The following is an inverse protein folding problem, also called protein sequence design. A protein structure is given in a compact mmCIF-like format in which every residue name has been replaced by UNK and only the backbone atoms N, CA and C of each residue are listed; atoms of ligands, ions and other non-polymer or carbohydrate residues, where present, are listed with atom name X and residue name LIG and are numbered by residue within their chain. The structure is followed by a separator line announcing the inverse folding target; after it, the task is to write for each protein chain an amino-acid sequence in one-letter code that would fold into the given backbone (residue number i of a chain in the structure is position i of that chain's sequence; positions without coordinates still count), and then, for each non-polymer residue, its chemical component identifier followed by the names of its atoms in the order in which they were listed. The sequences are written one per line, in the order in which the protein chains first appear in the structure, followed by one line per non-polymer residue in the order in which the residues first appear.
data_IF_786267525103
#
_entry.id   IF_786267525103
#
_cell.length_a   1.000
_cell.length_b   1.000
_cell.length_c   1.000
_cell.angle_alpha   90.00
_cell.angle_beta   90.00
_cell.angle_gamma   90.00
#
_symmetry.space_group_name_H-M   'P 1'
#
loop_
_entity.id
_entity.type
_entity.pdbx_description
1 polymer ?
#
# COMPACT_ATOMS: atom_id res chain seq x y z
N UNK A 1 -5.16 14.77 5.09
CA UNK A 1 -5.73 13.38 5.09
C UNK A 1 -4.39 12.24 4.95
N UNK A 2 -3.26 12.78 3.93
CA UNK A 2 -2.08 12.09 4.11
C UNK A 2 -1.18 11.67 5.27
N UNK A 3 -0.85 12.47 6.12
CA UNK A 3 -0.49 12.18 7.38
C UNK A 3 -1.17 11.27 8.24
N UNK A 4 -2.89 10.94 8.11
CA UNK A 4 -2.91 9.96 9.42
C UNK A 4 -2.92 8.71 8.99
N UNK A 5 -3.01 8.74 7.17
CA UNK A 5 -2.75 7.65 6.53
C UNK A 5 -1.58 6.64 6.67
N UNK A 6 -0.50 7.98 6.70
CA UNK A 6 1.12 7.41 6.99
C UNK A 6 1.26 6.52 8.08
N UNK A 7 0.91 7.49 9.36
CA UNK A 7 0.97 6.75 10.30
C UNK A 7 0.33 5.29 10.84
N UNK A 8 -0.83 5.53 10.53
CA UNK A 8 -1.80 4.06 10.13
C UNK A 8 -0.72 2.88 9.56
N UNK A 9 -0.34 3.03 7.95
CA UNK A 9 0.22 2.12 6.98
C UNK A 9 1.72 2.06 7.32
N UNK A 10 2.59 2.87 8.12
CA UNK A 10 3.91 3.08 8.30
C UNK A 10 4.27 1.91 9.71
N UNK A 11 3.32 1.39 10.60
CA UNK A 11 3.65 -0.06 11.52
C UNK A 11 3.39 -1.18 10.32
N UNK A 12 2.21 -1.18 9.51
CA UNK A 12 2.09 -2.40 8.26
C UNK A 12 3.38 -2.70 7.31
N UNK A 13 3.87 -1.57 6.69
CA UNK A 13 5.16 -1.57 6.37
C UNK A 13 6.48 -2.31 7.24
N UNK A 14 6.56 -1.10 8.45
CA UNK A 14 7.71 -1.96 9.07
C UNK A 14 7.48 -3.43 9.54
N UNK A 15 6.74 -4.38 9.75
CA UNK A 15 6.35 -5.25 10.16
C UNK A 15 6.99 -6.08 8.90
N UNK A 16 6.25 -5.89 7.97
CA UNK A 16 6.43 -6.92 6.58
C UNK A 16 8.50 -6.37 6.08
N UNK A 17 8.73 -5.01 6.17
CA UNK A 17 10.25 -4.96 6.07
C UNK A 17 11.39 -5.60 7.44
N UNK A 18 10.27 -6.11 8.48
CA UNK A 18 11.02 -6.54 9.69
C UNK A 18 10.93 -8.41 9.29
N UNK A 19 9.95 -8.48 8.96
CA UNK A 19 9.81 -9.94 8.48
C UNK A 19 11.08 -10.69 7.42
N UNK A 20 10.39 -9.55 6.49
CA UNK A 20 11.76 -9.75 5.06
C UNK A 20 13.46 -10.22 5.64
N UNK A 21 13.98 -8.78 6.74
CA UNK A 21 15.06 -8.81 7.17
C UNK A 21 15.38 -10.16 8.03
N UNK A 22 14.51 -10.92 8.57
CA UNK A 22 14.72 -11.66 9.55
C UNK A 22 15.32 -13.36 8.22
N UNK A 23 14.26 -12.88 7.05
CA UNK A 23 14.66 -14.19 6.37
C UNK A 23 16.04 -14.03 5.42
N UNK A 24 16.92 -13.36 5.87
CA UNK A 24 18.20 -13.52 5.61
C UNK A 24 19.25 -13.88 6.61
N UNK A 25 19.97 -15.08 5.41
CA UNK A 25 20.29 -15.88 6.43
C UNK A 25 21.30 -15.93 6.78
N UNK A 26 21.64 -16.67 8.10
CA UNK A 26 22.86 -16.38 9.22
C UNK A 26 24.12 -15.94 8.68
N UNK A 27 24.53 -17.27 8.06
CA UNK A 27 25.92 -17.24 7.18
C UNK A 27 26.00 -16.30 6.63
N UNK A 28 25.07 -15.28 5.95
CA UNK A 28 25.56 -14.27 5.17
C UNK A 28 26.14 -12.87 6.11
N UNK A 29 24.97 -12.64 7.24
CA UNK A 29 25.72 -12.05 8.30
C UNK A 29 26.51 -12.00 8.50
N UNK A 30 26.80 -13.71 9.10
CA UNK A 30 28.25 -13.85 9.79
C UNK A 30 29.39 -13.59 8.66
N UNK A 31 29.46 -14.11 7.34
CA UNK A 31 30.66 -13.92 6.62
C UNK A 31 30.81 -12.27 6.59
N UNK A 32 29.84 -11.19 6.49
CA UNK A 32 29.74 -9.56 6.48
C UNK A 32 30.39 -9.73 7.73
N UNK A 33 30.27 -10.24 8.84
CA UNK A 33 30.89 -9.47 10.68
C UNK A 33 32.90 -10.42 10.26
N UNK A 34 32.69 -11.51 9.44
CA UNK A 34 33.86 -12.20 9.56
C UNK A 34 35.13 -11.25 8.40
N UNK A 35 34.22 -10.68 7.67
CA UNK A 35 35.00 -9.43 6.87
C UNK A 35 35.56 -8.10 8.25
N UNK A 36 35.00 -8.11 8.76
CA UNK A 36 34.81 -6.36 10.00
C UNK A 36 34.06 -5.65 9.19
N UNK A 37 33.04 -5.93 8.99
CA UNK A 37 31.69 -5.01 8.90
C UNK A 37 30.54 -4.70 10.02
N UNK A 38 30.63 -3.42 9.96
CA UNK A 38 30.19 -2.96 11.57
C UNK A 38 28.56 -3.55 11.03
N UNK A 39 27.72 -3.40 12.33
CA UNK A 39 26.07 -3.70 12.48
C UNK A 39 25.58 -2.58 11.35
N UNK A 40 26.23 -1.20 11.25
CA UNK A 40 25.40 -0.85 10.17
C UNK A 40 25.41 -0.91 8.61
N UNK A 41 27.07 -1.28 7.75
CA UNK A 41 27.36 -1.98 6.84
C UNK A 41 26.75 -3.04 6.45
N UNK A 42 26.62 -3.92 7.90
CA UNK A 42 25.78 -5.10 7.28
C UNK A 42 24.01 -4.88 7.14
N UNK A 43 23.49 -4.01 7.42
CA UNK A 43 22.10 -3.95 7.49
C UNK A 43 22.53 -3.04 6.16
N UNK A 44 22.62 -2.50 5.87
CA UNK A 44 22.75 -1.82 4.45
C UNK A 44 23.53 -2.33 3.64
N UNK A 45 24.77 -2.91 3.34
CA UNK A 45 25.50 -3.08 2.31
C UNK A 45 25.12 -4.69 1.96
N UNK A 46 24.22 -5.12 2.78
CA UNK A 46 24.30 -7.17 2.63
C UNK A 46 22.79 -7.08 2.60
N UNK A 47 21.92 -7.28 3.97
CA UNK A 47 20.52 -7.05 4.22
C UNK A 47 19.77 -6.34 3.51
N UNK A 48 19.56 -5.18 3.54
CA UNK A 48 18.65 -4.47 2.28
C UNK A 48 19.05 -4.47 0.92
N UNK A 49 19.97 -4.89 0.29
CA UNK A 49 19.98 -5.37 -1.01
C UNK A 49 19.40 -6.90 -0.93
N UNK A 50 19.70 -7.55 -0.20
CA UNK A 50 18.81 -9.10 -0.57
C UNK A 50 17.77 -8.94 -0.02
N UNK A 51 17.08 -8.54 0.99
CA UNK A 51 15.82 -8.07 0.70
C UNK A 51 14.99 -7.27 0.39
N UNK A 52 15.57 -6.48 -0.81
CA UNK A 52 15.32 -5.44 -1.93
C UNK A 52 13.54 -5.76 -2.66
N UNK A 53 13.34 -6.81 -2.90
CA UNK A 53 11.92 -7.38 -3.48
C UNK A 53 10.99 -7.49 -2.00
N UNK A 54 11.40 -8.04 -1.21
CA UNK A 54 10.58 -7.81 -0.19
C UNK A 54 10.22 -6.50 0.68
N UNK A 55 11.03 -5.64 0.75
CA UNK A 55 10.67 -4.36 1.05
C UNK A 55 9.83 -4.03 -0.09
N UNK A 56 10.11 -3.66 -1.71
CA UNK A 56 9.41 -3.02 -2.38
C UNK A 56 7.76 -3.92 -2.32
N UNK A 57 7.67 -4.79 -1.96
CA UNK A 57 6.80 -6.04 -1.72
C UNK A 57 5.97 -5.27 -0.45
N UNK A 58 6.52 -5.03 0.41
CA UNK A 58 5.95 -4.64 1.77
C UNK A 58 5.50 -3.16 1.53
N UNK A 59 5.83 -2.30 0.29
CA UNK A 59 5.81 -1.06 0.10
C UNK A 59 4.06 -1.19 -0.45
N UNK A 60 4.28 -1.83 -1.37
CA UNK A 60 2.91 -2.01 -2.57
C UNK A 60 1.39 -2.41 -1.62
N UNK A 61 2.47 -3.60 -0.52
CA UNK A 61 1.14 -3.94 0.25
C UNK A 61 0.72 -2.71 1.12
N UNK A 62 1.14 -2.29 1.01
CA UNK A 62 1.17 -1.29 2.15
C UNK A 62 0.02 0.49 1.34
N UNK A 63 0.65 0.74 0.42
CA UNK A 63 -0.39 1.29 -0.57
C UNK A 63 -1.29 0.92 -1.27
N UNK A 64 -1.24 -0.49 -1.51
CA UNK A 64 -3.12 -1.44 -1.63
C UNK A 64 -4.11 -1.33 -0.40
N UNK A 65 -3.28 -1.14 1.22
CA UNK A 65 -3.90 -1.51 2.48
C UNK A 65 -4.98 0.51 2.19
N UNK A 66 -3.76 1.43 2.09
CA UNK A 66 -3.53 2.81 2.09
C UNK A 66 -5.05 2.95 1.26
N UNK A 67 -5.06 2.77 -0.27
CA UNK A 67 -6.54 2.74 -0.80
C UNK A 67 -7.75 2.05 -0.79
N UNK A 68 -7.69 1.12 0.47
CA UNK A 68 -8.67 0.42 1.16
C UNK A 68 -9.09 1.25 2.54
N UNK A 69 -7.93 2.32 3.21
CA UNK A 69 -8.72 2.88 4.19
C UNK A 69 -9.38 4.28 3.82
N UNK A 70 -10.22 4.00 2.99
CA UNK A 70 -11.26 4.82 2.73
C UNK A 70 -12.35 5.68 3.61
N UNK A 71 -12.10 4.84 4.86
CA UNK A 71 -13.29 5.76 5.56
C UNK A 71 -12.57 6.41 6.67
N UNK A 72 -11.23 6.41 6.66
CA UNK A 72 -10.27 7.28 7.17
C UNK A 72 -10.32 8.51 6.45
N UNK A 73 -10.23 8.50 5.20
CA UNK A 73 -10.09 9.44 4.53
C UNK A 73 -11.32 10.36 4.34
N UNK A 74 -12.46 9.77 4.04
CA UNK A 74 -13.70 10.32 4.32
C UNK A 74 -13.79 11.53 5.57
N UNK A 75 -13.84 10.62 6.77
CA UNK A 75 -13.71 11.78 8.22
C UNK A 75 -12.42 12.72 7.70
N UNK A 76 -11.61 12.58 7.49
CA UNK A 76 -10.45 13.35 7.53
C UNK A 76 -10.47 14.75 5.85
N UNK A 77 -11.37 14.14 4.84
CA UNK A 77 -11.44 15.07 3.81
C UNK A 77 -12.73 16.25 4.03
N UNK A 78 -13.60 15.30 4.74
CA UNK A 78 -15.11 16.48 5.70
C UNK A 78 -15.73 16.57 4.35
N UNK A 79 -15.69 15.27 3.40
CA UNK A 79 -16.99 15.14 2.49
C UNK A 79 -17.90 17.04 2.07
N UNK A 80 -16.88 17.60 1.48
CA UNK A 80 -17.66 18.88 0.54
C UNK A 80 -17.53 18.37 -0.94
N UNK A 81 -18.91 18.50 -1.42
CA UNK A 81 -19.56 17.89 -2.98
C UNK A 81 -19.09 19.48 -3.59
N UNK A 82 -17.90 20.13 -3.73
CA UNK A 82 -17.79 21.34 -4.32
C UNK A 82 -16.35 21.25 -4.82
N UNK A 83 -16.24 21.19 -6.53
CA UNK A 83 -15.37 21.32 -7.38
C UNK A 83 -14.39 22.71 -6.53
N UNK A 84 -13.40 22.54 -6.13
CA UNK A 84 -12.29 23.47 -5.94
C UNK A 84 -10.94 23.06 -6.40
N UNK A 85 -10.18 24.28 -7.22
CA UNK A 85 -8.83 23.79 -7.97
C UNK A 85 -8.25 23.99 -6.83
N UNK A 86 -8.52 24.27 -5.72
CA UNK A 86 -7.62 24.25 -4.57
C UNK A 86 -6.75 22.84 -3.77
N UNK A 87 -5.63 22.54 -3.66
CA UNK A 87 -4.86 21.69 -3.25
C UNK A 87 -5.46 21.26 -1.72
N UNK A 88 -5.78 22.46 -1.12
CA UNK A 88 -6.28 22.57 0.42
C UNK A 88 -8.02 23.03 0.35
N UNK A 89 -8.46 22.70 -0.65
CA UNK A 89 -9.88 22.48 -0.59
C UNK A 89 -10.26 20.91 0.25
N UNK A 90 -11.33 21.48 1.02
CA UNK A 90 -12.33 19.96 0.82
C UNK A 90 -12.29 19.27 -0.48
N UNK A 91 -12.32 17.93 -0.30
CA UNK A 91 -13.18 17.34 -1.64
C UNK A 91 -14.47 16.16 -1.32
N UNK A 92 -14.23 15.51 -2.39
CA UNK A 92 -14.75 14.17 -1.79
C UNK A 92 -14.33 13.16 -2.77
N UNK A 93 -14.29 11.61 -2.21
CA UNK A 93 -13.16 10.72 -2.95
C UNK A 93 -14.09 9.52 -3.27
N UNK A 94 -14.35 9.09 -4.58
CA UNK A 94 -15.56 8.02 -5.08
C UNK A 94 -15.89 7.02 -3.78
N UNK A 95 -15.06 6.46 -2.91
CA UNK A 95 -15.60 6.05 -1.50
C UNK A 95 -16.67 7.11 -0.74
N UNK A 96 -16.07 7.77 -0.32
CA UNK A 96 -16.20 9.16 0.30
C UNK A 96 -18.38 8.81 -0.15
N UNK A 97 -18.22 9.24 -1.26
CA UNK A 97 -19.51 9.30 -1.46
C UNK A 97 -20.33 7.58 -1.67
N UNK A 98 -19.57 6.61 -2.11
CA UNK A 98 -19.97 5.58 -1.81
C UNK A 98 -20.96 5.74 -0.10
N UNK A 99 -19.89 6.37 0.77
CA UNK A 99 -20.43 5.86 2.17
C UNK A 99 -21.57 6.77 2.72
N UNK A 100 -21.90 7.76 1.71
CA UNK A 100 -22.28 8.90 2.15
C UNK A 100 -23.70 8.88 1.43
N UNK A 101 -23.66 8.42 -0.16
CA UNK A 101 -25.02 8.55 -0.37
C UNK A 101 -25.54 7.06 -0.70
N UNK A 102 -25.00 5.70 -0.39
CA UNK A 102 -25.41 5.29 -0.39
C UNK A 102 -26.52 4.51 0.92
N UNK A 103 -26.63 5.05 1.99
CA UNK A 103 -27.90 5.41 2.83
C UNK A 103 -29.12 6.34 2.57
N UNK A 104 -28.49 7.27 1.42
CA UNK A 104 -29.35 8.48 1.31
C UNK A 104 -30.47 8.43 -0.14
N UNK A 105 -30.15 7.47 -0.75
CA UNK A 105 -30.74 6.23 -1.50
C UNK A 105 -32.07 5.87 -2.11
N UNK A 106 -32.74 6.75 -2.07
CA UNK A 106 -33.95 6.58 -2.10
C UNK A 106 -35.08 5.94 -3.19
N UNK A 107 -34.26 5.94 -4.18
CA UNK A 107 -34.82 5.48 -5.85
C UNK A 107 -33.41 4.21 -6.31
N UNK A 108 -34.32 2.79 -7.02
CA UNK A 108 -34.24 2.58 -7.69
C UNK A 108 -32.79 2.71 -8.77
N UNK A 109 -32.91 3.58 -9.77
CA UNK A 109 -31.90 4.11 -10.43
C UNK A 109 -30.27 4.82 -9.76
N UNK A 110 -30.60 5.24 -8.43
CA UNK A 110 -29.47 5.65 -7.79
C UNK A 110 -28.92 4.66 -7.30
N UNK A 111 -29.50 3.62 -6.78
CA UNK A 111 -29.03 2.51 -6.07
C UNK A 111 -28.06 1.73 -7.65
N UNK A 112 -28.32 1.23 -8.44
CA UNK A 112 -28.22 0.45 -9.44
C UNK A 112 -26.67 1.85 -9.72
N UNK A 113 -26.76 2.96 -9.99
CA UNK A 113 -25.48 3.78 -10.07
C UNK A 113 -24.35 3.80 -9.55
N UNK A 114 -24.82 3.71 -7.63
CA UNK A 114 -23.90 3.23 -6.30
C UNK A 114 -23.02 2.37 -6.56
N UNK A 115 -24.11 0.94 -7.04
CA UNK A 115 -23.88 -0.16 -6.87
C UNK A 115 -22.48 -0.42 -8.39
N UNK A 116 -22.60 0.21 -9.35
CA UNK A 116 -21.81 0.21 -10.55
C UNK A 116 -20.09 1.12 -10.12
N UNK A 117 -20.76 2.14 -9.80
CA UNK A 117 -19.14 2.51 -8.87
C UNK A 117 -18.52 2.45 -7.82
N UNK A 118 -18.84 1.23 -7.01
CA UNK A 118 -18.14 0.19 -6.07
C UNK A 118 -17.77 -0.72 -6.82
N UNK A 119 -18.30 -1.56 -7.90
CA UNK A 119 -17.45 -2.57 -9.23
C UNK A 119 -17.00 -1.83 -9.73
N UNK A 120 -16.93 -1.02 -10.20
CA UNK A 120 -15.31 0.45 -10.77
C UNK A 120 -14.41 0.29 -9.69
N UNK A 121 -14.66 0.60 -8.57
CA UNK A 121 -13.81 1.06 -7.77
C UNK A 121 -13.03 -0.34 -7.13
N UNK A 122 -13.77 -1.28 -7.60
CA UNK A 122 -13.35 -2.55 -7.07
C UNK A 122 -12.62 -3.04 -7.92
N UNK A 123 -12.84 -3.11 -9.51
CA UNK A 123 -12.02 -3.45 -10.66
C UNK A 123 -10.42 -2.76 -10.79
N UNK A 124 -11.13 -0.92 -10.17
CA UNK A 124 -9.15 -0.72 -10.43
C UNK A 124 -8.82 -0.92 -8.94
N UNK A 125 -9.23 -1.33 -7.86
CA UNK A 125 -8.13 -1.98 -6.65
C UNK A 125 -7.66 -3.13 -6.80
N UNK A 126 -8.79 -4.13 -7.58
CA UNK A 126 -8.10 -5.40 -7.94
C UNK A 126 -6.93 -5.80 -9.01
N UNK A 127 -6.67 -5.06 -10.06
CA UNK A 127 -6.02 -5.05 -11.60
C UNK A 127 -5.05 -4.14 -10.61
N UNK A 128 -4.85 -3.34 -9.65
CA UNK A 128 -3.50 -2.64 -9.24
C UNK A 128 -2.52 -3.61 -8.49
N UNK A 129 -3.81 -4.16 -7.36
CA UNK A 129 -3.39 -5.33 -6.21
C UNK A 129 -2.66 -6.16 -7.10
N UNK A 130 -3.21 -7.10 -7.97
CA UNK A 130 -3.13 -8.61 -8.56
C UNK A 130 -1.76 -7.84 -9.85
N UNK A 131 -1.83 -6.82 -10.79
CA UNK A 131 -0.53 -6.29 -10.95
C UNK A 131 0.78 -6.08 -10.18
N UNK A 132 0.70 -5.63 -8.67
CA UNK A 132 1.87 -5.81 -8.17
C UNK A 132 2.36 -6.75 -7.79
N UNK A 133 1.31 -7.82 -7.38
CA UNK A 133 1.65 -8.77 -6.96
C UNK A 133 2.32 -9.43 -8.38
N UNK A 134 1.93 -9.85 -9.46
CA UNK A 134 2.34 -10.58 -10.59
C UNK A 134 3.55 -10.11 -10.73
N UNK A 135 3.75 -8.81 -10.74
CA UNK A 135 5.64 -8.18 -11.08
C UNK A 135 6.46 -8.79 -10.12
N UNK A 136 6.01 -8.54 -8.30
CA UNK A 136 6.85 -8.95 -7.55
C UNK A 136 7.16 -10.83 -7.81
N UNK A 137 6.20 -11.33 -8.11
CA UNK A 137 6.41 -12.76 -8.40
C UNK A 137 6.93 -13.03 -9.72
N UNK A 138 6.79 -12.30 -10.85
CA UNK A 138 8.12 -12.65 -11.95
C UNK A 138 9.57 -12.26 -11.98
N UNK A 139 9.93 -11.44 -10.86
CA UNK A 139 10.84 -10.84 -10.56
C UNK A 139 12.24 -11.92 -9.88
N UNK A 140 11.05 -12.49 -8.49
CA UNK A 140 11.67 -13.71 -8.08
C UNK A 140 11.97 -14.92 -8.66
N UNK A 141 11.95 -15.36 -9.97
CA UNK A 141 12.13 -16.78 -10.61
C UNK A 141 13.55 -15.95 -11.28
N UNK A 142 13.29 -14.46 -11.72
CA UNK A 142 15.01 -14.48 -12.78
C UNK A 142 16.37 -14.42 -11.87
N UNK A 143 16.67 -14.77 -10.95
CA UNK A 143 17.55 -14.95 -10.35
C UNK A 143 17.85 -16.08 -9.83
N UNK A 144 16.30 -17.04 -10.08
CA UNK A 144 17.26 -18.44 -9.92
C UNK A 144 17.91 -19.33 -10.94
N UNK A 145 18.09 -18.68 -11.89
CA UNK A 145 18.80 -18.94 -13.04
C UNK A 145 20.07 -18.15 -13.62
N UNK A 146 21.09 -17.50 -12.19
CA UNK A 146 22.00 -16.69 -12.58
C UNK A 146 22.66 -17.39 -10.92
#
# INVERSE_FOLDING_TARGET
AGLVLALMILPFIASVCRDALLMVPASLKEAAYGVGCTKWEVVRDVMIPYCRKGIAGGIFLGTGRALGETMAVTFVIGNAHRFSWSLFAPGNSIASTLANEFTEADSDVYLASLIELGLVLFLITFVVLAAAQWWLRRSAVERASR
#
